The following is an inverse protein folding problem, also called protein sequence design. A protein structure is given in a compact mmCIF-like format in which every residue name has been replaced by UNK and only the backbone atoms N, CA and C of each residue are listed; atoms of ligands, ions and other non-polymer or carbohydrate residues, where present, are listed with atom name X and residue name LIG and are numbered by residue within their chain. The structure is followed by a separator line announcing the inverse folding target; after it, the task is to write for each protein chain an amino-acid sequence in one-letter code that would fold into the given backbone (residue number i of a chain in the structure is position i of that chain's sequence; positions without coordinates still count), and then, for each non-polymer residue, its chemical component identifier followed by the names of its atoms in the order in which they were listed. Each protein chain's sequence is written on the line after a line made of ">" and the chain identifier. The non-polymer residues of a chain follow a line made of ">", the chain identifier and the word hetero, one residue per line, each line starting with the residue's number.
data_IF_920145147602
#
_entry.id   IF_920145147602
#
_cell.length_a   1.000
_cell.length_b   1.000
_cell.length_c   1.000
_cell.angle_alpha   90.00
_cell.angle_beta   90.00
_cell.angle_gamma   90.00
#
_symmetry.space_group_name_H-M   'P 1'
#
loop_
_entity.id
_entity.type
_entity.pdbx_description
1 polymer ?
#
# COMPACT_ATOMS: atom_id res chain seq x y z
N UNK A 1 -7.32 -21.22 6.67
CA UNK A 1 -7.57 -19.70 5.46
C UNK A 1 -5.84 -19.65 4.72
N UNK A 2 -6.00 -20.03 3.77
CA UNK A 2 -4.99 -20.34 2.80
C UNK A 2 -4.32 -18.43 2.44
N UNK A 3 -2.94 -18.88 3.24
CA UNK A 3 -1.87 -17.53 2.69
C UNK A 3 -1.94 -17.02 1.39
N UNK A 4 -2.64 -18.09 0.46
CA UNK A 4 -2.58 -17.17 -0.88
C UNK A 4 -3.46 -16.32 -0.80
N UNK A 5 -4.29 -16.38 -0.47
CA UNK A 5 -5.43 -14.87 -0.21
C UNK A 5 -5.58 -13.99 -0.11
N UNK A 6 -4.40 -14.21 1.26
CA UNK A 6 -3.95 -13.56 1.95
C UNK A 6 -2.91 -12.10 0.94
N UNK A 7 -1.80 -13.04 0.12
CA UNK A 7 -1.29 -12.41 -0.56
C UNK A 7 -2.12 -11.07 -2.05
N UNK A 8 -3.14 -12.31 -2.08
CA UNK A 8 -3.93 -11.65 -3.31
C UNK A 8 -4.91 -10.73 -2.75
N UNK A 9 -5.43 -10.27 -1.69
CA UNK A 9 -5.96 -9.18 -1.22
C UNK A 9 -5.16 -8.36 -0.68
N UNK A 10 -3.89 -8.60 -0.20
CA UNK A 10 -2.73 -7.76 -0.45
C UNK A 10 -2.48 -6.63 -1.31
N UNK A 11 -2.38 -7.27 -2.51
CA UNK A 11 -1.53 -7.21 -3.89
C UNK A 11 -3.30 -5.98 -4.35
N UNK A 12 -4.38 -6.67 -3.90
CA UNK A 12 -5.56 -5.72 -4.52
C UNK A 12 -5.52 -4.46 -3.90
N UNK A 13 -5.28 -4.36 -1.91
CA UNK A 13 -5.29 -3.04 -1.85
C UNK A 13 -4.00 -2.30 -2.11
N UNK A 14 -3.46 -2.98 -2.31
CA UNK A 14 -1.94 -1.89 -2.69
C UNK A 14 -2.17 -1.44 -3.82
N UNK A 15 -2.91 -2.21 -5.13
CA UNK A 15 -3.41 -1.66 -6.53
C UNK A 15 -4.00 -0.52 -6.22
N UNK A 16 -4.89 -0.88 -5.57
CA UNK A 16 -6.37 0.38 -5.55
C UNK A 16 -5.91 1.61 -5.10
N UNK A 17 -5.04 1.99 -3.74
CA UNK A 17 -4.33 2.62 -3.16
C UNK A 17 -3.36 3.44 -4.13
N UNK A 18 -2.77 2.86 -4.98
CA UNK A 18 -1.59 3.32 -6.09
C UNK A 18 -2.47 3.65 -7.01
N UNK A 19 -3.65 2.99 -7.59
CA UNK A 19 -4.47 3.81 -8.40
C UNK A 19 -5.12 5.02 -8.18
N UNK A 20 -5.40 4.80 -6.97
CA UNK A 20 -5.99 6.20 -6.50
C UNK A 20 -5.51 7.78 -6.38
N UNK A 21 -4.07 7.17 -6.01
CA UNK A 21 -3.28 8.07 -5.33
C UNK A 21 -2.55 8.61 -6.79
N UNK A 22 -2.30 7.66 -7.70
CA UNK A 22 -1.86 8.49 -9.00
C UNK A 22 -2.42 8.34 -10.09
N UNK A 23 -3.61 7.93 -10.39
CA UNK A 23 -4.52 8.52 -11.03
C UNK A 23 -4.93 10.30 -11.11
N UNK A 24 -4.53 10.88 -10.15
CA UNK A 24 -4.98 12.34 -9.83
C UNK A 24 -3.65 13.36 -9.97
N UNK A 25 -2.59 12.21 -10.23
CA UNK A 25 -1.20 13.39 -10.22
C UNK A 25 -0.25 13.31 -10.99
N UNK A 26 0.27 14.07 -11.80
CA UNK A 26 1.42 14.53 -12.78
C UNK A 26 2.54 14.32 -12.39
N UNK A 27 3.35 13.26 -12.94
CA UNK A 27 4.70 13.53 -11.99
C UNK A 27 5.08 14.12 -12.06
N UNK A 28 6.29 14.63 -11.01
CA UNK A 28 6.69 15.47 -10.03
C UNK A 28 7.89 14.46 -8.86
N UNK A 29 9.10 15.18 -9.41
CA UNK A 29 9.92 14.23 -8.79
C UNK A 29 10.10 14.46 -7.41
N UNK A 30 9.94 15.44 -6.47
CA UNK A 30 9.85 15.99 -5.75
C UNK A 30 8.90 15.37 -4.44
N UNK A 31 7.78 15.18 -5.54
CA UNK A 31 6.53 15.19 -4.78
C UNK A 31 6.04 13.36 -4.81
N UNK A 32 7.56 12.47 -5.71
CA UNK A 32 7.04 11.03 -6.15
C UNK A 32 7.37 10.50 -4.38
N UNK A 33 8.68 10.62 -3.88
CA UNK A 33 9.04 10.39 -2.30
C UNK A 33 7.73 10.00 -1.53
N UNK A 34 7.32 11.48 -1.33
CA UNK A 34 6.19 11.74 -0.50
C UNK A 34 4.84 11.24 -0.96
N UNK A 35 4.72 10.85 -2.22
CA UNK A 35 3.19 9.84 -2.62
C UNK A 35 3.67 8.23 -2.42
N UNK A 36 5.55 8.03 -2.68
CA UNK A 36 5.30 6.60 -2.12
C UNK A 36 5.09 6.07 -0.42
N UNK A 37 5.55 7.20 0.12
CA UNK A 37 5.61 7.20 1.80
C UNK A 37 3.95 7.23 2.17
N UNK A 38 3.52 8.32 1.48
CA UNK A 38 1.46 8.13 1.51
C UNK A 38 0.66 6.91 1.38
N UNK A 39 1.36 6.46 0.35
CA UNK A 39 1.02 5.24 -0.23
C UNK A 39 1.23 3.72 0.69
N UNK A 40 2.52 3.76 1.05
CA UNK A 40 3.28 2.96 2.42
C UNK A 40 2.16 3.17 3.63
N UNK A 41 2.27 4.36 3.82
CA UNK A 41 1.31 4.32 5.26
C UNK A 41 0.30 4.15 5.18
N UNK A 42 -0.83 4.24 3.99
CA UNK A 42 -2.05 3.81 3.80
C UNK A 42 -2.41 2.33 3.77
N UNK A 43 -1.68 1.74 3.05
CA UNK A 43 -1.90 0.41 2.99
C UNK A 43 -0.88 -0.05 3.85
N UNK A 44 0.07 0.30 4.90
CA UNK A 44 0.58 -0.67 6.32
C UNK A 44 -1.29 -0.37 7.27
N UNK A 45 -1.63 1.02 7.25
CA UNK A 45 -2.86 1.18 8.15
C UNK A 45 -4.22 0.23 7.82
N UNK A 46 -4.47 -0.35 6.48
CA UNK A 46 -5.26 -1.27 5.80
C UNK A 46 -4.81 -2.90 6.58
N UNK A 47 -3.08 -2.79 6.37
CA UNK A 47 -2.59 -4.48 6.85
C UNK A 47 -3.05 -4.32 8.32
N UNK A 48 -3.00 -3.55 8.99
CA UNK A 48 -2.72 -3.38 10.60
C UNK A 48 -4.73 -3.59 11.04
N UNK A 49 -5.60 -3.50 10.22
CA UNK A 49 -6.54 -3.80 10.59
C UNK A 49 -6.92 -5.18 10.12
N UNK A 50 -6.04 -5.68 9.31
CA UNK A 50 -6.52 -7.60 9.50
C UNK A 50 -5.77 -8.23 10.15
N UNK A 51 -5.41 -7.43 11.85
CA UNK A 51 -5.47 -8.02 13.25
C UNK A 51 -4.52 -9.29 12.91
N UNK A 52 -3.57 -9.18 11.96
CA UNK A 52 -2.98 -10.23 12.04
C UNK A 52 -1.34 -10.12 12.69
N UNK A 53 -0.83 -11.21 13.18
CA UNK A 53 0.59 -10.73 14.35
C UNK A 53 1.58 -11.12 13.24
N UNK A 54 1.40 -10.18 12.07
CA UNK A 54 2.60 -10.17 11.55
C UNK A 54 3.77 -8.86 11.48
N UNK A 55 4.68 -8.56 11.39
CA UNK A 55 5.32 -7.72 11.51
C UNK A 55 5.62 -7.06 9.80
N UNK A 56 4.75 -5.76 9.28
CA UNK A 56 5.10 -5.31 8.11
C UNK A 56 5.92 -4.57 7.89
N UNK A 57 6.85 -4.80 6.76
CA UNK A 57 7.88 -3.96 6.58
C UNK A 57 7.91 -3.41 4.86
N UNK A 58 7.87 -2.06 4.86
CA UNK A 58 8.01 -1.20 3.97
C UNK A 58 9.28 -0.76 3.34
N UNK A 59 9.69 -0.96 1.83
CA UNK A 59 11.19 -0.11 1.75
C UNK A 59 10.58 0.89 0.47
N UNK A 60 11.53 1.87 0.78
CA UNK A 60 11.09 3.21 -0.56
C UNK A 60 12.58 2.68 -0.82
#
# INVERSE_FOLDING_TARGET
>A
MNSKNFLKNLKNVFKETISQFLEKMHYNEEKTNFWVSQILDTTLKELSKLNKPFKYVGHI
#
